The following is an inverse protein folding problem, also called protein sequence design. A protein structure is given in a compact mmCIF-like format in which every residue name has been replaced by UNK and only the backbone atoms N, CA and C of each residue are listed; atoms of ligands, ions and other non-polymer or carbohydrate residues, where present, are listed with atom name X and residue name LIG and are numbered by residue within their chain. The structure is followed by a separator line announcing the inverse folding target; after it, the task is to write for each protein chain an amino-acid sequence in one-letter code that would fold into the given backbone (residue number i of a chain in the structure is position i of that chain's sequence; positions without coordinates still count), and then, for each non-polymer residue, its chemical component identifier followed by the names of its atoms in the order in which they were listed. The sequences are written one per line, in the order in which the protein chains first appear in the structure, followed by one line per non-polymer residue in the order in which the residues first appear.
data_IF_444970038132
#
_entry.id   IF_444970038132
#
_cell.length_a   1.000
_cell.length_b   1.000
_cell.length_c   1.000
_cell.angle_alpha   90.00
_cell.angle_beta   90.00
_cell.angle_gamma   90.00
#
_symmetry.space_group_name_H-M   'P 1'
#
loop_
_entity.id
_entity.type
_entity.pdbx_description
1 polymer ?
#
# COMPACT_ATOMS: atom_id res chain seq x y z
N UNK A 1 -39.43 -26.48 -14.09
CA UNK A 1 -39.84 -27.43 -15.19
C UNK A 1 -39.34 -28.46 -13.56
N UNK A 2 -40.26 -29.16 -12.99
CA UNK A 2 -39.95 -29.93 -11.56
C UNK A 2 -40.07 -31.38 -12.58
N UNK A 3 -39.27 -31.99 -12.36
CA UNK A 3 -39.16 -33.66 -12.53
C UNK A 3 -39.22 -34.44 -11.46
N UNK A 4 -40.06 -35.33 -11.51
CA UNK A 4 -40.54 -36.06 -10.55
C UNK A 4 -40.47 -37.50 -10.45
N UNK A 5 -40.41 -38.27 -10.02
CA UNK A 5 -40.06 -40.03 -9.08
C UNK A 5 -39.08 -40.92 -9.76
N UNK A 6 -38.85 -41.74 -8.92
CA UNK A 6 -38.42 -42.82 -8.81
C UNK A 6 -38.45 -43.89 -7.20
N UNK A 7 -39.37 -44.04 -7.12
CA UNK A 7 -39.38 -45.54 -6.43
C UNK A 7 -39.78 -46.77 -6.57
N UNK A 8 -39.47 -47.03 -5.79
CA UNK A 8 -39.66 -49.10 -5.95
C UNK A 8 -38.36 -49.67 -5.19
N UNK A 9 -38.38 -50.45 -4.11
CA UNK A 9 -39.07 -51.75 -3.93
C UNK A 9 -38.34 -52.33 -2.27
N UNK A 10 -39.01 -51.98 -1.49
CA UNK A 10 -39.09 -52.95 -0.43
C UNK A 10 -40.32 -54.46 -0.26
N UNK A 11 -39.40 -55.49 -0.37
CA UNK A 11 -40.09 -56.70 -0.35
C UNK A 11 -40.45 -57.39 1.55
N UNK A 12 -42.14 -57.42 1.60
CA UNK A 12 -42.09 -58.16 2.76
C UNK A 12 -42.18 -59.43 3.14
N UNK A 13 -42.38 -60.61 4.21
CA UNK A 13 -41.68 -60.77 4.91
C UNK A 13 -41.23 -62.17 5.81
N UNK A 14 -40.82 -63.15 5.48
CA UNK A 14 -40.72 -64.30 5.58
C UNK A 14 -41.50 -64.58 7.57
N UNK A 15 -42.18 -65.49 7.38
CA UNK A 15 -42.60 -65.98 8.70
C UNK A 15 -42.58 -67.28 9.20
N UNK A 16 -42.57 -67.92 10.22
CA UNK A 16 -42.67 -69.49 11.05
C UNK A 16 -41.45 -70.32 10.94
N UNK A 17 -41.47 -71.17 12.02
CA UNK A 17 -42.60 -71.56 13.10
C UNK A 17 -41.57 -71.90 15.08
N UNK A 18 -42.25 -72.06 15.70
CA UNK A 18 -41.45 -72.20 17.10
C UNK A 18 -42.07 -73.81 17.06
N UNK A 19 -40.78 -74.43 17.40
CA UNK A 19 -40.89 -75.68 18.40
C UNK A 19 -40.00 -75.69 19.32
N UNK A 20 -40.55 -75.88 20.22
CA UNK A 20 -40.77 -77.60 21.17
C UNK A 20 -39.16 -77.87 21.71
N UNK A 21 -38.71 -77.38 22.52
CA UNK A 21 -38.90 -77.97 24.07
C UNK A 21 -39.01 -79.53 23.80
N UNK A 22 -37.94 -79.86 24.17
CA UNK A 22 -37.64 -81.23 24.24
C UNK A 22 -36.33 -80.97 25.61
N UNK A 23 -36.72 -81.38 26.96
CA UNK A 23 -36.12 -81.61 27.81
C UNK A 23 -35.50 -83.84 27.62
N UNK A 24 -34.18 -83.68 27.62
CA UNK A 24 -33.27 -84.70 28.22
C UNK A 24 -32.25 -84.11 28.86
N UNK A 25 -33.18 -84.85 30.38
CA UNK A 25 -32.24 -84.89 31.49
C UNK A 25 -30.51 -85.37 31.38
N UNK A 26 -29.46 -85.36 32.14
CA UNK A 26 -28.45 -85.63 31.77
C UNK A 26 -27.67 -85.89 33.20
N UNK A 27 -27.69 -86.44 34.05
CA UNK A 27 -26.96 -86.39 35.46
C UNK A 27 -25.36 -87.16 35.74
N UNK A 28 -24.13 -86.58 35.55
CA UNK A 28 -23.53 -87.36 36.44
C UNK A 28 -21.75 -86.77 35.64
N UNK A 29 -21.53 -85.46 36.76
CA UNK A 29 -19.77 -85.61 37.81
C UNK A 29 -18.85 -85.56 37.11
N UNK A 30 -17.42 -85.29 37.55
CA UNK A 30 -16.85 -84.42 37.21
C UNK A 30 -15.67 -85.19 36.89
N UNK A 31 -14.53 -83.76 36.53
CA UNK A 31 -13.01 -83.64 36.88
C UNK A 31 -12.43 -82.88 35.46
N UNK A 32 -11.56 -82.20 35.65
CA UNK A 32 -10.05 -81.32 34.76
C UNK A 32 -10.61 -80.13 34.38
N UNK A 33 -10.37 -78.53 35.23
CA UNK A 33 -10.33 -77.55 34.64
C UNK A 33 -8.60 -77.65 33.58
N UNK A 34 -8.52 -77.32 32.81
CA UNK A 34 -7.73 -76.80 32.14
C UNK A 34 -7.75 -75.11 32.42
N UNK A 35 -6.60 -74.69 33.53
CA UNK A 35 -6.14 -73.06 33.75
C UNK A 35 -5.48 -72.67 32.81
N UNK A 36 -6.34 -72.55 31.31
CA UNK A 36 -5.60 -71.34 30.68
C UNK A 36 -5.03 -70.55 31.06
N UNK A 37 -3.68 -69.83 31.05
CA UNK A 37 -3.51 -68.35 31.62
C UNK A 37 -4.54 -67.85 30.65
N UNK A 38 -5.44 -67.21 31.96
CA UNK A 38 -6.35 -66.02 31.37
C UNK A 38 -5.02 -64.49 31.52
N UNK A 39 -4.61 -64.59 30.28
CA UNK A 39 -4.09 -63.46 30.25
C UNK A 39 -4.90 -62.23 29.51
N UNK A 40 -5.88 -61.84 30.64
CA UNK A 40 -6.60 -60.30 30.35
C UNK A 40 -5.46 -59.47 30.25
N UNK A 41 -5.10 -59.46 28.77
CA UNK A 41 -3.80 -58.14 28.16
C UNK A 41 -5.21 -57.27 28.68
N UNK A 42 -5.34 -56.60 29.78
CA UNK A 42 -5.86 -55.15 30.11
C UNK A 42 -5.70 -54.32 28.86
N UNK A 43 -5.65 -53.76 27.96
CA UNK A 43 -5.57 -52.94 27.20
C UNK A 43 -5.64 -51.86 27.82
N UNK A 44 -4.07 -51.68 28.55
CA UNK A 44 -3.81 -49.93 29.28
C UNK A 44 -4.09 -49.11 28.02
N UNK A 45 -5.14 -48.90 27.37
CA UNK A 45 -5.32 -47.92 26.28
C UNK A 45 -6.32 -47.23 26.69
N UNK A 46 -5.58 -46.24 27.06
CA UNK A 46 -6.80 -44.96 27.01
C UNK A 46 -6.38 -44.58 28.85
N UNK A 47 -5.35 -43.47 29.00
CA UNK A 47 -5.07 -42.61 29.68
C UNK A 47 -3.93 -42.45 29.40
N UNK A 48 -4.19 -41.15 28.32
CA UNK A 48 -3.38 -39.86 27.72
C UNK A 48 -3.66 -39.64 28.40
N UNK A 49 -2.75 -38.91 29.74
CA UNK A 49 -3.74 -37.78 30.81
C UNK A 49 -3.95 -36.88 30.16
N UNK A 50 -5.62 -37.07 30.67
CA UNK A 50 -6.42 -35.64 29.92
C UNK A 50 -5.52 -34.12 30.11
N UNK A 51 -4.84 -34.37 31.04
CA UNK A 51 -3.83 -33.01 31.86
C UNK A 51 -2.84 -32.43 30.43
N UNK A 52 -2.34 -33.90 29.80
CA UNK A 52 -0.85 -33.78 28.53
C UNK A 52 -1.65 -33.49 27.63
N UNK A 53 -2.89 -33.78 26.99
CA UNK A 53 -3.86 -33.60 26.13
C UNK A 53 -4.10 -32.41 26.17
N UNK A 54 -5.02 -31.64 26.98
CA UNK A 54 -5.13 -30.41 27.37
C UNK A 54 -4.40 -29.29 27.25
N UNK A 55 -2.75 -30.00 27.84
CA UNK A 55 -1.90 -28.52 27.60
C UNK A 55 -1.48 -28.53 26.53
N UNK A 56 -1.08 -29.95 25.53
CA UNK A 56 -0.65 -30.03 23.93
C UNK A 56 -2.06 -29.23 23.01
N UNK A 57 -3.15 -29.12 23.56
CA UNK A 57 -4.66 -28.32 22.74
C UNK A 57 -3.98 -26.92 23.33
N UNK A 58 -3.78 -26.64 24.59
CA UNK A 58 -3.70 -24.97 24.96
C UNK A 58 -2.23 -24.42 23.82
N UNK A 59 -1.18 -25.17 24.13
CA UNK A 59 -0.03 -24.84 23.10
C UNK A 59 -0.70 -24.78 21.56
N UNK A 60 -1.21 -25.64 21.11
CA UNK A 60 -1.74 -26.03 19.47
C UNK A 60 -2.56 -24.14 19.51
N UNK A 61 -2.85 -23.94 20.38
CA UNK A 61 -3.83 -22.78 20.45
C UNK A 61 -3.19 -21.63 20.58
N UNK A 62 -2.21 -21.45 21.06
CA UNK A 62 -0.94 -20.45 21.52
C UNK A 62 -0.50 -20.03 20.40
N UNK A 63 0.16 -21.26 19.44
CA UNK A 63 1.01 -21.24 18.43
C UNK A 63 0.03 -21.01 17.24
N UNK A 64 -1.09 -21.66 16.66
CA UNK A 64 -2.07 -20.73 15.84
C UNK A 64 -2.05 -19.23 15.66
N UNK A 65 -2.83 -18.60 17.21
CA UNK A 65 -2.80 -17.61 17.43
C UNK A 65 -1.45 -16.43 16.94
N UNK A 66 0.03 -16.83 17.30
CA UNK A 66 0.97 -16.34 17.24
C UNK A 66 1.53 -16.40 15.89
N UNK A 67 1.46 -17.51 14.74
CA UNK A 67 1.61 -17.66 14.06
C UNK A 67 0.77 -16.77 12.97
N UNK A 68 -0.86 -16.52 13.11
CA UNK A 68 -1.66 -15.72 12.23
C UNK A 68 -1.37 -14.01 12.83
N UNK A 69 -0.65 -13.70 14.01
CA UNK A 69 -0.27 -12.67 14.40
C UNK A 69 0.88 -12.18 13.01
N UNK A 70 1.85 -13.14 13.35
CA UNK A 70 3.22 -13.06 12.66
C UNK A 70 2.54 -12.75 10.42
N UNK A 71 2.27 -14.08 10.60
CA UNK A 71 1.27 -13.88 9.25
C UNK A 71 0.72 -12.21 8.85
N UNK A 72 -0.20 -11.90 9.73
CA UNK A 72 -0.76 -10.11 9.26
C UNK A 72 0.18 -9.36 9.58
N UNK A 73 1.40 -9.43 10.53
CA UNK A 73 2.41 -8.19 10.04
C UNK A 73 3.48 -8.29 8.84
N UNK A 74 3.71 -9.43 8.20
CA UNK A 74 4.27 -10.03 7.31
C UNK A 74 3.62 -9.29 5.95
N UNK A 75 2.31 -9.47 5.92
CA UNK A 75 1.34 -9.27 4.91
C UNK A 75 0.95 -7.65 4.87
N UNK A 76 0.99 -7.46 6.05
CA UNK A 76 1.01 -5.56 5.55
C UNK A 76 2.56 -4.78 5.03
N UNK A 77 4.13 -5.61 6.00
CA UNK A 77 4.89 -5.04 5.78
C UNK A 77 5.31 -5.40 3.97
N UNK A 78 4.84 -6.36 3.28
CA UNK A 78 5.22 -6.57 2.00
C UNK A 78 4.07 -5.43 0.93
N UNK A 79 2.83 -5.65 2.04
CA UNK A 79 1.90 -4.38 1.14
C UNK A 79 2.88 -2.66 1.10
N UNK A 80 2.79 -2.62 2.59
CA UNK A 80 3.86 -0.99 2.42
C UNK A 80 5.00 -0.96 1.95
N UNK A 81 6.12 -1.95 1.57
CA UNK A 81 7.00 -2.08 0.82
C UNK A 81 6.35 -2.19 -0.57
N UNK A 82 5.56 -2.77 -1.52
CA UNK A 82 5.30 -2.55 -2.65
C UNK A 82 4.31 -0.72 -2.60
N UNK A 83 3.91 -0.48 -1.85
CA UNK A 83 3.46 0.78 -1.87
C UNK A 83 4.70 2.46 -1.96
N UNK A 84 5.61 1.57 -1.06
CA UNK A 84 6.55 2.82 -0.91
C UNK A 84 7.71 2.59 -2.02
N UNK A 85 7.64 1.40 -2.91
CA UNK A 85 8.44 1.27 -3.93
C UNK A 85 7.39 2.00 -5.35
N UNK A 86 5.98 1.91 -5.03
CA UNK A 86 5.17 2.51 -6.23
C UNK A 86 5.48 3.89 -6.30
N UNK A 87 5.17 4.71 -4.75
CA UNK A 87 5.46 6.53 -4.32
C UNK A 87 6.50 6.69 -4.86
N UNK A 88 7.84 5.63 -4.31
CA UNK A 88 9.24 6.25 -5.16
C UNK A 88 9.52 6.09 -6.22
N UNK A 89 9.19 5.36 -7.50
CA UNK A 89 8.83 5.37 -8.88
C UNK A 89 8.44 6.93 -9.50
N UNK A 90 6.94 6.96 -8.27
CA UNK A 90 5.99 7.89 -8.84
C UNK A 90 6.74 9.51 -8.93
N UNK A 91 7.91 9.63 -7.75
CA UNK A 91 8.33 10.91 -7.55
C UNK A 91 9.57 10.88 -8.35
N UNK A 92 9.96 9.73 -8.40
CA UNK A 92 11.50 9.81 -9.37
C UNK A 92 10.87 10.39 -10.76
N UNK A 93 10.19 9.98 -11.75
CA UNK A 93 9.61 10.00 -12.53
C UNK A 93 9.60 11.68 -12.92
N UNK A 94 8.69 12.33 -11.83
CA UNK A 94 8.31 13.52 -11.77
C UNK A 94 9.79 14.21 -11.98
N UNK A 95 10.95 14.56 -10.76
CA UNK A 95 11.97 14.63 -10.71
C UNK A 95 12.57 14.65 -12.15
N UNK A 96 12.92 13.62 -13.24
CA UNK A 96 13.09 13.22 -14.05
C UNK A 96 12.57 14.33 -15.37
N UNK A 97 11.44 14.23 -15.06
CA UNK A 97 10.43 15.51 -16.32
C UNK A 97 11.04 16.94 -15.62
N UNK A 98 10.90 17.09 -14.86
CA UNK A 98 11.36 18.43 -14.11
C UNK A 98 12.79 19.07 -14.56
N UNK A 99 13.79 17.76 -14.46
CA UNK A 99 14.99 18.18 -15.21
C UNK A 99 14.93 18.44 -16.28
N UNK A 100 14.49 17.65 -17.48
CA UNK A 100 14.32 17.95 -18.66
C UNK A 100 13.51 19.13 -19.40
N UNK A 101 12.47 19.58 -18.27
CA UNK A 101 11.81 20.73 -18.41
C UNK A 101 12.61 22.13 -18.68
N UNK A 102 13.31 21.99 -17.15
CA UNK A 102 13.93 22.93 -17.45
C UNK A 102 15.00 22.85 -17.82
N UNK A 103 15.56 22.05 -18.52
CA UNK A 103 16.49 22.43 -19.52
C UNK A 103 15.96 22.81 -20.56
N UNK A 104 15.11 22.37 -21.43
CA UNK A 104 14.36 22.95 -22.45
C UNK A 104 13.57 24.55 -22.49
N UNK A 105 13.64 24.60 -21.27
CA UNK A 105 13.18 26.35 -20.62
C UNK A 105 14.62 26.98 -20.62
N UNK A 106 15.36 26.57 -19.86
CA UNK A 106 16.82 27.37 -20.62
C UNK A 106 17.55 27.69 -21.48
N UNK A 107 17.40 26.81 -22.78
CA UNK A 107 17.56 26.86 -24.05
C UNK A 107 16.70 27.81 -24.86
N UNK A 108 15.27 27.54 -24.36
CA UNK A 108 14.36 29.04 -25.25
C UNK A 108 14.50 30.01 -24.40
N UNK A 109 14.69 30.14 -23.28
CA UNK A 109 15.22 31.19 -22.79
C UNK A 109 16.31 32.29 -23.59
N UNK A 110 17.32 31.28 -23.65
CA UNK A 110 18.73 31.77 -23.63
C UNK A 110 18.69 31.95 -25.32
N UNK A 111 17.65 31.77 -26.01
CA UNK A 111 17.22 32.02 -27.51
C UNK A 111 16.85 33.04 -27.54
N UNK A 112 15.97 33.71 -26.72
CA UNK A 112 15.14 35.18 -26.38
C UNK A 112 15.72 35.90 -25.58
N UNK A 113 17.04 35.98 -25.59
CA UNK A 113 18.21 36.85 -24.24
C UNK A 113 17.33 37.63 -23.03
N UNK A 114 17.30 36.22 -22.72
CA UNK A 114 16.71 36.65 -21.17
C UNK A 114 17.48 36.59 -19.91
N UNK A 115 17.61 37.16 -19.41
CA UNK A 115 18.74 38.37 -18.45
C UNK A 115 19.93 36.69 -18.03
N UNK A 116 20.74 36.90 -17.63
CA UNK A 116 21.46 35.43 -17.32
C UNK A 116 21.68 35.53 -16.20
N UNK A 117 21.55 36.73 -15.18
CA UNK A 117 21.39 36.61 -13.77
C UNK A 117 19.90 36.17 -13.12
N UNK A 118 18.99 35.72 -14.25
CA UNK A 118 18.05 34.76 -14.14
C UNK A 118 17.82 33.52 -13.89
N UNK A 119 18.80 33.36 -15.62
CA UNK A 119 18.70 31.75 -15.78
C UNK A 119 19.96 30.80 -15.27
N UNK A 120 20.98 31.91 -14.74
CA UNK A 120 22.06 30.83 -14.16
C UNK A 120 21.86 30.13 -12.69
N UNK A 121 21.03 30.96 -12.03
CA UNK A 121 20.81 30.01 -10.76
C UNK A 121 19.98 29.03 -10.98
N UNK A 122 19.49 28.94 -12.13
CA UNK A 122 18.16 28.08 -12.38
C UNK A 122 18.98 26.62 -12.62
N UNK A 123 20.12 26.79 -14.06
CA UNK A 123 20.70 26.13 -14.69
C UNK A 123 21.63 25.86 -13.46
N UNK A 124 22.35 26.59 -12.95
CA UNK A 124 23.29 25.71 -11.48
C UNK A 124 22.40 24.86 -10.60
N UNK A 125 21.37 25.43 -9.89
CA UNK A 125 20.01 24.62 -9.50
C UNK A 125 20.10 22.89 -9.98
N UNK A 126 19.54 23.17 -11.37
CA UNK A 126 19.38 22.04 -12.01
C UNK A 126 20.69 20.78 -11.60
N UNK A 127 21.48 21.84 -12.28
CA UNK A 127 23.03 20.47 -12.35
C UNK A 127 23.25 19.86 -11.26
N UNK A 128 23.14 20.80 -9.95
CA UNK A 128 23.08 20.71 -8.75
C UNK A 128 22.25 19.22 -8.34
N UNK A 129 21.50 19.43 -8.53
CA UNK A 129 19.87 18.28 -8.43
C UNK A 129 19.97 17.09 -8.68
N UNK A 130 20.36 16.93 -10.22
CA UNK A 130 20.88 15.97 -11.11
C UNK A 130 21.88 15.08 -11.02
N UNK A 131 23.35 16.12 -10.16
CA UNK A 131 24.39 15.37 -9.56
C UNK A 131 24.17 14.89 -8.69
N UNK A 132 22.98 15.29 -7.58
CA UNK A 132 22.99 14.37 -6.32
C UNK A 132 22.08 13.09 -7.13
N UNK A 133 21.00 13.06 -8.29
CA UNK A 133 20.47 11.48 -8.23
C UNK A 133 21.66 10.78 -8.87
N UNK A 134 22.14 10.94 -9.47
CA UNK A 134 23.02 10.53 -10.52
C UNK A 134 24.02 10.02 -9.81
N UNK A 135 24.37 10.10 -8.24
CA UNK A 135 25.39 9.96 -7.70
C UNK A 135 24.81 9.02 -6.64
N UNK A 136 23.38 8.92 -6.98
CA UNK A 136 22.57 7.56 -6.32
C UNK A 136 21.99 7.94 -4.57
N UNK A 137 22.53 9.58 -4.42
CA UNK A 137 22.22 9.61 -2.93
C UNK A 137 20.77 9.09 -2.56
N UNK A 138 20.24 9.30 -1.32
CA UNK A 138 18.86 9.11 -0.67
C UNK A 138 18.47 10.25 -1.38
N UNK A 139 16.68 10.10 -0.98
CA UNK A 139 15.86 10.91 -1.38
C UNK A 139 15.88 11.96 -0.16
N UNK A 140 16.19 11.39 0.82
CA UNK A 140 16.36 12.68 1.97
C UNK A 140 17.59 13.46 1.57
N UNK A 141 18.51 13.03 1.12
CA UNK A 141 19.86 13.65 0.34
C UNK A 141 19.53 14.83 -0.56
N UNK A 142 18.82 14.16 -1.48
CA UNK A 142 18.54 15.08 -2.63
C UNK A 142 17.18 16.03 -2.42
N UNK A 143 16.53 16.17 -1.47
CA UNK A 143 15.58 16.78 -0.57
C UNK A 143 16.37 18.67 -0.80
N UNK A 144 17.09 18.64 -0.41
CA UNK A 144 17.54 20.07 -0.25
C UNK A 144 18.14 20.89 -1.83
N UNK A 145 18.57 20.06 -2.79
CA UNK A 145 19.19 20.29 -3.51
C UNK A 145 17.36 20.29 -5.15
N UNK A 146 16.56 19.81 -4.56
CA UNK A 146 15.36 19.70 -5.32
C UNK A 146 14.48 21.12 -4.87
N UNK A 147 15.29 21.48 -3.47
CA UNK A 147 14.09 22.95 -2.80
C UNK A 147 15.00 23.77 -3.88
N UNK A 148 16.10 23.97 -3.32
CA UNK A 148 17.17 24.73 -4.03
C UNK A 148 16.57 25.27 -5.95
N UNK A 149 16.58 24.01 -6.41
CA UNK A 149 15.55 23.91 -8.04
C UNK A 149 14.45 24.71 -8.00
N UNK A 150 13.44 24.37 -6.86
CA UNK A 150 12.46 24.79 -6.97
C UNK A 150 12.14 26.18 -6.84
N UNK A 151 13.08 26.89 -5.81
CA UNK A 151 13.36 28.22 -5.30
C UNK A 151 14.24 28.86 -6.68
N UNK A 152 14.61 28.45 -7.44
CA UNK A 152 15.11 29.20 -8.90
C UNK A 152 14.28 29.33 -9.87
N UNK A 153 13.23 28.27 -9.90
CA UNK A 153 12.36 27.97 -11.00
C UNK A 153 11.33 29.26 -10.16
N UNK A 154 10.72 29.67 -9.36
CA UNK A 154 9.56 30.19 -8.99
C UNK A 154 10.46 31.79 -9.47
N UNK A 155 11.80 32.03 -9.08
CA UNK A 155 12.21 33.51 -10.30
C UNK A 155 12.08 33.46 -11.50
N UNK A 156 12.72 32.64 -11.82
CA UNK A 156 11.98 32.51 -13.43
C UNK A 156 10.44 32.58 -13.92
N UNK A 157 9.73 32.33 -13.08
CA UNK A 157 8.47 32.54 -12.85
C UNK A 157 7.92 33.78 -13.01
N UNK A 158 8.28 34.09 -11.83
CA UNK A 158 8.09 35.75 -11.39
C UNK A 158 8.77 36.90 -12.87
N UNK A 159 9.90 36.90 -13.13
CA UNK A 159 10.74 37.28 -13.90
C UNK A 159 9.62 37.40 -15.67
N UNK A 160 9.47 36.10 -15.74
CA UNK A 160 8.67 35.95 -17.16
C UNK A 160 7.27 36.34 -17.11
N UNK A 161 6.37 36.87 -16.19
CA UNK A 161 5.23 37.62 -15.35
C UNK A 161 5.36 38.80 -15.81
N UNK A 162 6.83 39.28 -15.10
CA UNK A 162 6.86 40.95 -15.24
C UNK A 162 7.65 41.84 -16.83
N UNK A 163 8.41 40.92 -17.17
CA UNK A 163 9.39 41.45 -18.21
C UNK A 163 8.24 41.43 -19.29
N UNK A 164 8.18 42.39 -19.85
CA UNK A 164 7.39 42.33 -21.45
C UNK A 164 7.74 42.03 -22.44
N UNK A 165 8.79 41.24 -22.57
CA UNK A 165 9.67 41.39 -23.50
C UNK A 165 9.44 39.66 -23.72
N UNK A 166 9.27 39.30 -22.68
CA UNK A 166 9.10 37.70 -22.16
C UNK A 166 7.61 36.98 -22.18
N UNK A 167 6.94 37.96 -21.27
CA UNK A 167 5.75 37.68 -20.82
C UNK A 167 4.64 37.11 -22.22
N UNK A 168 5.11 38.03 -23.10
CA UNK A 168 4.30 36.94 -24.38
C UNK A 168 4.85 36.30 -25.24
N UNK A 169 6.44 35.81 -25.25
CA UNK A 169 7.38 34.49 -25.90
C UNK A 169 5.99 33.28 -25.58
N UNK A 170 5.64 32.55 -26.35
CA UNK A 170 4.87 31.77 -26.68
C UNK A 170 6.09 30.06 -25.93
N UNK A 171 7.51 30.47 -26.70
CA UNK A 171 8.25 29.49 -26.91
C UNK A 171 9.14 29.59 -25.41
N UNK A 172 8.35 30.46 -24.44
CA UNK A 172 9.02 30.54 -23.10
C UNK A 172 7.84 30.31 -21.90
N UNK A 173 6.42 30.73 -22.60
CA UNK A 173 5.55 30.80 -21.98
C UNK A 173 4.90 29.23 -21.34
N UNK A 174 4.89 28.63 -22.32
CA UNK A 174 4.87 27.16 -22.30
C UNK A 174 5.78 26.15 -22.08
N UNK A 175 6.38 25.89 -21.98
CA UNK A 175 7.73 25.79 -21.05
C UNK A 175 7.29 26.11 -19.40
N UNK A 176 7.41 27.51 -18.76
CA UNK A 176 6.99 27.38 -17.86
C UNK A 176 5.51 26.98 -17.54
N UNK A 177 4.73 26.98 -17.92
CA UNK A 177 3.23 26.23 -17.57
C UNK A 177 3.32 25.17 -17.65
N UNK A 178 4.23 24.25 -18.58
CA UNK A 178 4.40 22.69 -18.05
C UNK A 178 4.84 22.59 -17.32
N UNK A 179 6.26 23.23 -16.31
CA UNK A 179 7.12 22.92 -15.26
C UNK A 179 6.15 23.42 -13.95
N UNK A 180 5.44 24.40 -14.15
CA UNK A 180 4.21 24.76 -13.05
C UNK A 180 3.65 23.40 -12.51
N UNK A 181 3.08 22.64 -13.58
CA UNK A 181 1.84 21.55 -13.80
C UNK A 181 2.79 20.52 -13.20
N UNK A 182 4.11 20.24 -13.27
CA UNK A 182 4.95 18.83 -12.57
C UNK A 182 5.53 19.16 -11.71
N UNK A 183 5.37 20.76 -11.07
CA UNK A 183 6.27 21.37 -9.42
C UNK A 183 4.33 20.75 -9.08
N UNK A 184 3.38 21.19 -9.20
CA UNK A 184 2.48 20.74 -8.22
C UNK A 184 2.10 18.81 -8.48
N UNK A 185 2.45 18.27 -9.11
CA UNK A 185 2.02 16.87 -9.27
C UNK A 185 3.59 16.68 -8.60
N UNK A 186 4.35 17.38 -8.68
CA UNK A 186 5.68 16.46 -7.43
C UNK A 186 5.65 16.91 -6.38
N UNK A 187 4.78 18.08 -5.85
CA UNK A 187 4.19 18.22 -4.53
C UNK A 187 3.46 17.08 -4.06
N UNK A 188 2.48 16.61 -4.88
CA UNK A 188 1.76 15.83 -4.46
C UNK A 188 2.43 14.33 -4.43
N UNK A 189 3.29 13.94 -5.38
CA UNK A 189 4.03 12.62 -5.27
C UNK A 189 4.60 12.52 -4.04
N UNK A 190 5.40 13.44 -3.61
CA UNK A 190 6.35 13.51 -2.79
C UNK A 190 5.45 13.02 -0.95
N UNK A 191 4.45 13.92 -1.11
CA UNK A 191 3.78 13.69 -0.07
C UNK A 191 3.18 12.15 -0.30
N UNK A 192 2.78 11.87 -1.05
CA UNK A 192 2.24 10.55 -0.98
C UNK A 192 4.09 9.45 -0.95
N UNK A 193 4.91 10.06 -1.47
CA UNK A 193 6.14 9.20 -0.61
C UNK A 193 6.38 9.53 0.71
N UNK A 194 6.28 10.37 0.85
CA UNK A 194 6.50 10.57 2.48
C UNK A 194 5.43 9.71 3.21
N UNK A 195 4.28 9.62 3.26
CA UNK A 195 3.17 9.15 3.74
C UNK A 195 3.74 7.29 3.78
N UNK A 196 3.87 7.18 2.82
CA UNK A 196 3.99 5.50 2.87
C UNK A 196 5.60 5.41 3.78
N UNK A 197 6.62 6.37 3.29
CA UNK A 197 7.83 6.46 4.23
C UNK A 197 7.59 6.01 5.59
N UNK A 198 6.34 7.00 6.12
CA UNK A 198 5.62 7.19 7.42
C UNK A 198 5.66 5.92 7.87
N UNK A 199 4.47 4.85 7.02
CA UNK A 199 4.29 4.07 7.25
C UNK A 199 5.23 3.07 7.58
N UNK A 200 6.05 2.95 6.45
CA UNK A 200 6.92 1.89 6.64
C UNK A 200 7.95 2.00 7.91
N UNK A 201 8.17 3.17 8.43
CA UNK A 201 9.17 3.89 9.39
C UNK A 201 8.26 3.40 10.71
N UNK A 202 6.87 3.22 10.55
CA UNK A 202 6.11 2.94 11.82
C UNK A 202 6.39 1.56 12.08
N UNK A 203 6.31 0.57 10.83
CA UNK A 203 6.45 -0.89 11.02
C UNK A 203 7.65 -1.04 11.21
N UNK A 204 8.69 -0.69 11.16
CA UNK A 204 10.37 -1.63 11.34
C UNK A 204 10.78 -1.12 12.73
N UNK A 205 9.90 0.20 12.94
CA UNK A 205 10.01 0.89 14.88
C UNK A 205 9.24 0.74 15.55
N UNK A 206 7.95 0.16 15.97
CA UNK A 206 7.07 -0.26 16.59
C UNK A 206 7.19 -1.75 17.16
N UNK A 207 7.20 -1.52 18.44
CA UNK A 207 7.37 -2.73 19.59
C UNK A 207 7.27 -3.88 19.05
N UNK A 208 6.04 -4.38 18.47
CA UNK A 208 5.28 -5.42 18.80
C UNK A 208 5.65 -6.22 17.05
N UNK A 209 6.07 -4.91 15.90
CA UNK A 209 6.02 -5.51 15.01
C UNK A 209 7.73 -5.32 14.41
N UNK A 210 8.57 -4.26 15.56
CA UNK A 210 10.10 -4.36 14.84
C UNK A 210 11.25 -5.38 14.62
N UNK A 211 10.69 -6.77 15.81
CA UNK A 211 11.09 -7.84 15.45
C UNK A 211 10.61 -8.81 13.90
N UNK A 212 9.88 -9.06 14.25
CA UNK A 212 9.19 -9.40 12.62
C UNK A 212 9.75 -8.60 11.61
N UNK A 213 9.67 -7.38 11.66
CA UNK A 213 10.00 -6.42 10.58
C UNK A 213 11.34 -6.62 10.11
N UNK A 214 12.40 -6.97 11.17
CA UNK A 214 13.97 -6.74 11.13
C UNK A 214 13.97 -8.19 10.38
N UNK A 215 13.64 -9.42 11.10
CA UNK A 215 13.46 -10.92 10.29
C UNK A 215 13.05 -10.92 8.77
N UNK A 216 12.34 -10.59 8.77
CA UNK A 216 11.56 -10.05 6.77
C UNK A 216 12.07 -8.85 6.24
N UNK A 217 13.24 -8.31 6.72
CA UNK A 217 14.03 -7.04 5.56
C UNK A 217 12.96 -5.85 5.71
N UNK A 218 12.35 -5.40 6.45
CA UNK A 218 11.91 -4.28 6.76
C UNK A 218 12.58 -3.21 7.30
N UNK A 219 13.26 -2.38 6.45
CA UNK A 219 14.01 -1.17 6.79
C UNK A 219 13.14 -0.29 6.82
N UNK A 220 13.70 0.52 7.59
CA UNK A 220 13.05 2.57 7.89
C UNK A 220 14.03 3.27 6.34
N UNK A 221 12.75 4.00 5.51
CA UNK A 221 12.71 4.37 4.41
C UNK A 221 12.90 5.77 4.74
N UNK A 222 14.38 6.70 4.01
CA UNK A 222 14.68 7.93 4.56
C UNK A 222 12.95 8.89 3.77
N UNK A 223 12.73 10.07 4.64
CA UNK A 223 12.05 10.94 4.01
C UNK A 223 12.18 11.72 2.98
N UNK A 224 11.12 12.19 2.07
CA UNK A 224 11.89 13.51 1.43
C UNK A 224 11.03 14.81 1.39
N UNK A 225 12.21 15.48 2.06
CA UNK A 225 11.49 16.89 3.09
C UNK A 225 11.99 17.75 2.13
N UNK A 226 11.42 18.05 0.66
CA UNK A 226 11.50 19.41 0.30
C UNK A 226 10.52 20.10 0.20
N UNK A 227 11.25 21.56 0.58
CA UNK A 227 9.58 22.65 0.79
C UNK A 227 9.62 22.83 -0.50
N UNK A 228 9.07 22.32 -1.62
CA UNK A 228 8.63 22.69 -2.86
C UNK A 228 7.60 23.75 -2.45
N UNK A 229 7.34 24.48 -2.97
CA UNK A 229 6.37 25.90 -3.10
C UNK A 229 5.80 25.44 -3.88
N UNK A 230 4.36 25.72 -3.42
CA UNK A 230 3.34 25.79 -4.00
C UNK A 230 3.00 26.85 -5.04
N UNK A 231 3.60 26.87 -6.10
CA UNK A 231 3.17 28.25 -7.02
C UNK A 231 1.91 28.06 -7.70
N UNK A 232 1.72 29.55 -6.72
CA UNK A 232 -0.02 29.95 -7.13
C UNK A 232 -0.23 29.45 -8.63
N UNK A 233 -1.78 28.52 -8.77
CA UNK A 233 -2.35 28.76 -10.30
C UNK A 233 -3.02 29.48 -10.10
N UNK A 234 -2.28 30.82 -10.82
CA UNK A 234 -3.10 31.93 -11.03
C UNK A 234 -3.45 31.89 -12.46
N UNK A 235 -5.01 31.35 -12.44
CA UNK A 235 -5.79 31.57 -13.96
C UNK A 235 -5.87 32.97 -13.66
N UNK A 236 -5.48 33.61 -15.24
CA UNK A 236 -5.98 35.06 -15.43
C UNK A 236 -7.60 35.24 -15.21
N UNK A 237 -7.77 36.49 -14.18
CA UNK A 237 -9.05 37.04 -13.53
C UNK A 237 -9.93 36.72 -15.02
N UNK A 238 -9.45 36.87 -16.57
CA UNK A 238 -10.81 36.68 -17.52
C UNK A 238 -10.99 35.23 -17.68
N UNK A 239 -10.32 34.10 -16.95
CA UNK A 239 -10.47 32.65 -17.42
C UNK A 239 -11.46 32.08 -15.69
N UNK A 240 -11.84 33.19 -14.74
CA UNK A 240 -12.84 32.94 -13.80
C UNK A 240 -14.12 33.95 -14.45
N UNK A 241 -15.07 32.90 -14.29
CA UNK A 241 -16.61 33.37 -14.91
C UNK A 241 -17.08 34.07 -14.03
N UNK A 242 -16.48 35.26 -13.18
CA UNK A 242 -17.18 35.94 -12.25
C UNK A 242 -17.52 37.26 -13.52
N UNK A 243 -18.59 36.87 -14.23
CA UNK A 243 -19.34 37.58 -15.03
C UNK A 243 -19.74 38.74 -13.72
N UNK A 244 -19.56 40.06 -14.36
CA UNK A 244 -18.92 41.90 -13.85
C UNK A 244 -21.15 41.64 -13.58
N UNK A 245 -21.54 41.31 -12.79
CA UNK A 245 -23.06 41.74 -12.22
C UNK A 245 -22.73 43.29 -12.14
N UNK A 246 -22.57 44.19 -12.85
CA UNK A 246 -22.89 45.60 -13.05
C UNK A 246 -24.00 45.87 -14.48
N UNK A 247 -24.62 45.99 -13.97
CA UNK A 247 -25.68 46.07 -14.94
C UNK A 247 -27.14 46.57 -14.42
N UNK A 248 -27.10 47.80 -13.39
CA UNK A 248 -27.97 48.60 -13.68
C UNK A 248 -29.05 47.70 -14.21
N UNK A 249 -30.41 47.91 -12.94
CA UNK A 249 -31.50 47.88 -13.25
C UNK A 249 -31.99 49.14 -12.60
N UNK A 250 -32.15 50.40 -13.06
CA UNK A 250 -32.98 51.58 -13.35
C UNK A 250 -34.53 50.89 -13.27
N UNK A 251 -35.38 51.45 -12.19
CA UNK A 251 -36.56 50.72 -11.72
C UNK A 251 -37.86 51.38 -12.82
N UNK A 252 -39.02 50.88 -12.86
CA UNK A 252 -40.25 50.87 -12.92
C UNK A 252 -40.94 50.54 -11.56
N UNK A 253 -41.52 51.33 -10.75
CA UNK A 253 -42.91 50.94 -10.36
C UNK A 253 -44.03 51.19 -11.28
N UNK A 254 -44.91 49.91 -11.16
CA UNK A 254 -46.28 50.60 -11.72
C UNK A 254 -47.43 49.67 -11.49
N UNK A 255 -48.59 49.67 -10.99
CA UNK A 255 -49.65 48.84 -10.59
C UNK A 255 -49.80 47.29 -10.28
#
# INVERSE_FOLDING_TARGET
MVDARRVSSFPPPGRRPRRALDAHFNPGFPSAWPHGPTGVARAHAGWVDSTLVTLVAVVAVVAVVLFARVYAVVRRLRRTEANLTASRSLLEVELGRRYEQVNDLVVAARAANMDSSVLAPLAGARSLALGFREQGMTLGDQAGSENALSVALHRVVLETGSDPKVKNDWAIQRPVLELQRTEQRLVGAARVYNSSAAAMNSLSRGIGTAPVARVFGGRPAPMFEATLAELPVELPAELRGEELTDGEVVGSATV
#
